data_IF_184377580969
#
_entry.id   IF_184377580969
#
_cell.length_a   1.000
_cell.length_b   1.000
_cell.length_c   1.000
_cell.angle_alpha   90.00
_cell.angle_beta   90.00
_cell.angle_gamma   90.00
#
_symmetry.space_group_name_H-M   'P 1'
#
loop_
_entity.id
_entity.type
_entity.pdbx_description
1 polymer ?
#
# COMPACT_ATOMS: atom_id res chain seq x y z
N UNK A 1 17.38 -16.60 -11.29
CA UNK A 1 15.82 -17.57 -11.01
C UNK A 1 14.77 -16.81 -10.65
N UNK A 2 14.01 -16.56 -11.91
CA UNK A 2 13.47 -15.28 -12.29
C UNK A 2 12.08 -15.15 -11.01
N UNK A 3 12.30 -14.03 -10.35
CA UNK A 3 10.82 -13.64 -9.45
C UNK A 3 9.49 -13.53 -10.11
N UNK A 4 8.69 -14.25 -10.68
CA UNK A 4 7.62 -13.65 -10.99
C UNK A 4 7.12 -13.43 -10.26
N UNK A 5 6.00 -12.08 -10.80
CA UNK A 5 4.49 -11.86 -10.00
C UNK A 5 4.75 -10.53 -8.96
N UNK A 6 4.85 -9.77 -8.92
CA UNK A 6 4.84 -8.34 -8.22
C UNK A 6 4.12 -7.45 -9.37
N UNK A 7 3.42 -7.75 -9.67
CA UNK A 7 2.03 -7.00 -10.86
C UNK A 7 1.18 -6.96 -10.41
N UNK A 8 0.55 -5.59 -9.56
CA UNK A 8 -0.84 -5.82 -10.09
C UNK A 8 -1.10 -4.20 -10.98
N UNK A 9 -1.56 -4.40 -11.68
CA UNK A 9 -1.54 -3.40 -12.50
C UNK A 9 -2.97 -2.62 -12.41
N UNK A 10 -2.95 -1.43 -12.11
CA UNK A 10 -4.24 -0.34 -11.46
C UNK A 10 -4.93 -0.21 -13.05
N UNK A 11 -6.00 -0.76 -13.08
CA UNK A 11 -7.15 -0.47 -13.28
C UNK A 11 -8.47 -0.59 -12.42
N UNK A 12 -9.19 -0.05 -12.33
CA UNK A 12 -10.61 -0.44 -11.44
C UNK A 12 -11.34 -1.59 -10.81
N UNK A 13 -10.74 -2.17 -11.95
CA UNK A 13 -11.55 -3.51 -12.09
C UNK A 13 -10.26 -4.43 -11.26
N UNK A 14 -8.74 -4.32 -11.11
CA UNK A 14 -7.76 -5.34 -10.85
C UNK A 14 -7.57 -4.71 -9.01
N UNK A 15 -8.31 -3.58 -8.73
CA UNK A 15 -8.46 -3.38 -7.21
C UNK A 15 -9.45 -4.20 -6.31
N UNK A 16 -10.90 -3.91 -7.31
CA UNK A 16 -11.79 -4.64 -6.63
C UNK A 16 -11.60 -6.35 -6.79
N UNK A 17 -10.60 -6.80 -7.72
CA UNK A 17 -10.04 -7.61 -7.85
C UNK A 17 -9.43 -8.65 -6.60
N UNK A 18 -8.48 -7.44 -6.23
CA UNK A 18 -7.36 -7.49 -4.83
C UNK A 18 -8.34 -7.64 -3.97
N UNK A 19 -9.41 -6.79 -3.55
CA UNK A 19 -10.27 -6.22 -2.61
C UNK A 19 -11.15 -7.95 -2.60
N UNK A 20 -11.72 -8.30 -3.77
CA UNK A 20 -12.16 -9.56 -3.08
C UNK A 20 -11.43 -11.05 -2.67
N UNK A 21 -10.11 -11.07 -3.58
CA UNK A 21 -8.89 -11.80 -2.78
C UNK A 21 -8.58 -11.36 -1.59
N UNK A 22 -8.47 -10.02 -0.80
CA UNK A 22 -8.39 -10.07 0.53
C UNK A 22 -9.15 -10.57 1.56
N UNK A 23 -10.81 -10.25 0.83
CA UNK A 23 -11.99 -10.90 1.40
C UNK A 23 -11.86 -11.93 2.15
N UNK A 24 -11.64 -12.77 0.30
CA UNK A 24 -11.81 -14.06 1.06
C UNK A 24 -10.60 -14.50 1.55
N UNK A 25 -9.54 -13.81 1.49
CA UNK A 25 -8.84 -14.27 2.52
C UNK A 25 -8.54 -14.48 3.91
N UNK A 26 -9.26 -13.18 4.26
CA UNK A 26 -9.98 -12.78 5.34
C UNK A 26 -10.52 -13.96 6.33
N UNK A 27 -11.50 -15.04 5.35
CA UNK A 27 -12.30 -16.12 5.70
C UNK A 27 -11.57 -17.35 5.53
N UNK A 28 -10.73 -17.42 5.22
CA UNK A 28 -9.92 -18.81 4.71
C UNK A 28 -9.35 -19.33 5.44
N UNK A 29 -8.51 -18.10 6.36
CA UNK A 29 -7.52 -18.50 7.78
C UNK A 29 -5.94 -18.50 7.02
N UNK A 30 -5.91 -18.19 5.88
CA UNK A 30 -4.70 -18.19 4.87
C UNK A 30 -3.99 -16.97 5.18
N UNK A 31 -2.50 -17.30 5.88
CA UNK A 31 -2.40 -15.61 6.57
C UNK A 31 -1.19 -15.16 5.75
N UNK A 32 -0.74 -16.23 4.49
CA UNK A 32 0.51 -15.53 3.92
C UNK A 32 0.78 -15.55 2.67
N UNK A 33 0.06 -14.99 1.62
CA UNK A 33 0.08 -14.30 0.44
C UNK A 33 1.71 -14.32 0.12
N UNK A 34 2.37 -15.07 -1.05
CA UNK A 34 3.93 -14.87 -1.05
C UNK A 34 3.76 -13.30 -1.87
N UNK A 35 3.54 -12.32 -1.40
CA UNK A 35 3.14 -11.41 -2.42
C UNK A 35 4.66 -10.13 -1.79
N UNK A 36 5.51 -10.19 -2.69
CA UNK A 36 6.83 -8.93 -2.05
C UNK A 36 6.42 -7.66 -2.46
N UNK A 37 5.91 -7.04 -3.59
CA UNK A 37 4.85 -6.25 -4.06
C UNK A 37 4.05 -5.89 -4.74
N UNK A 38 3.69 -4.60 -4.00
CA UNK A 38 1.94 -3.73 -4.32
C UNK A 38 2.11 -2.81 -5.17
N UNK A 39 2.32 -2.97 -6.46
CA UNK A 39 1.89 -1.78 -7.19
C UNK A 39 0.23 -1.21 -7.38
N UNK A 40 0.20 0.09 -7.21
CA UNK A 40 -1.31 0.69 -7.37
C UNK A 40 -1.52 2.06 -8.23
N UNK A 41 -1.47 2.24 -9.39
CA UNK A 41 -1.66 2.92 -10.43
C UNK A 41 -2.95 3.53 -10.85
N UNK A 42 -3.05 4.29 -10.92
CA UNK A 42 -4.27 5.24 -11.61
C UNK A 42 -5.77 5.10 -11.19
N UNK A 43 -5.81 4.69 -10.57
CA UNK A 43 -7.20 3.84 -9.29
C UNK A 43 -8.10 5.23 -9.26
N UNK A 44 -9.38 5.83 -9.72
CA UNK A 44 -9.50 7.11 -9.95
C UNK A 44 -10.60 7.30 -8.31
N UNK A 45 -11.08 6.07 -8.03
CA UNK A 45 -11.91 5.73 -6.55
C UNK A 45 -11.74 5.06 -5.85
N UNK A 46 -10.05 5.03 -5.47
CA UNK A 46 -9.19 4.60 -4.45
C UNK A 46 -9.31 5.92 -3.42
N UNK A 47 -10.15 5.58 -1.95
CA UNK A 47 -10.05 7.07 -1.09
C UNK A 47 -8.89 6.97 0.03
N UNK A 48 -9.22 4.83 0.21
CA UNK A 48 -7.88 4.83 0.97
C UNK A 48 -7.63 3.45 0.70
N UNK A 49 -6.13 3.04 0.96
CA UNK A 49 -6.09 1.29 0.83
C UNK A 49 -6.62 0.33 1.47
N UNK A 50 -7.24 -0.43 0.90
CA UNK A 50 -7.76 -1.59 1.85
C UNK A 50 -7.09 -1.97 2.91
N UNK A 51 -8.05 -2.12 4.16
CA UNK A 51 -7.39 -2.81 5.34
C UNK A 51 -7.11 -4.13 5.25
N UNK A 52 -7.55 -4.78 4.37
CA UNK A 52 -7.10 -6.53 4.20
C UNK A 52 -5.18 -6.28 3.74
N UNK A 53 -4.35 -5.18 3.34
CA UNK A 53 -3.28 -5.34 2.85
C UNK A 53 -2.85 -5.93 4.39
N UNK A 54 -3.51 -6.16 5.17
CA UNK A 54 -2.95 -6.31 6.82
C UNK A 54 -2.61 -7.67 6.72
N UNK A 55 -2.96 -8.39 5.76
CA UNK A 55 -2.68 -10.16 5.41
C UNK A 55 -1.94 -10.40 4.43
N UNK A 56 -1.06 -9.19 3.72
CA UNK A 56 0.31 -9.68 3.08
C UNK A 56 1.67 -9.50 3.81
N UNK A 57 1.64 -10.39 4.73
CA UNK A 57 2.12 -10.10 5.52
C UNK A 57 3.81 -10.67 5.43
N UNK A 58 4.14 -10.76 4.19
CA UNK A 58 5.39 -10.49 3.27
C UNK A 58 6.05 -9.48 2.63
N UNK A 59 4.83 -8.16 2.19
CA UNK A 59 5.04 -7.52 1.33
C UNK A 59 6.47 -6.73 2.23
N UNK A 60 7.40 -6.30 0.53
CA UNK A 60 8.49 -5.83 0.86
C UNK A 60 8.52 -3.93 0.36
N UNK A 61 7.47 -4.02 -0.70
CA UNK A 61 7.28 -2.94 -1.36
C UNK A 61 5.71 -2.65 -1.84
N UNK A 62 5.55 -1.01 -1.65
CA UNK A 62 4.17 -0.52 -1.67
C UNK A 62 4.42 0.63 -3.02
N UNK A 63 3.95 0.77 -4.18
CA UNK A 63 4.33 2.15 -4.77
C UNK A 63 2.72 2.43 -4.99
N UNK A 64 2.00 3.65 -4.93
CA UNK A 64 1.15 4.43 -4.84
C UNK A 64 1.06 5.59 -5.72
N UNK A 65 0.78 5.45 -7.05
CA UNK A 65 0.98 6.18 -8.26
C UNK A 65 -0.59 7.00 -8.75
N UNK A 66 -0.33 8.37 -8.62
CA UNK A 66 -1.81 8.68 -9.67
C UNK A 66 -2.69 8.62 -9.04
N UNK A 67 -3.10 8.50 -7.59
CA UNK A 67 -4.90 8.00 -7.00
C UNK A 67 -5.04 9.32 -6.32
N UNK A 68 -5.84 10.03 -7.64
CA UNK A 68 -6.65 11.53 -7.17
C UNK A 68 -7.43 11.48 -6.15
N UNK A 69 -8.09 10.38 -5.57
CA UNK A 69 -8.73 10.70 -4.13
C UNK A 69 -8.62 10.00 -2.70
N UNK A 70 -6.79 9.90 -2.69
CA UNK A 70 -6.48 9.15 -2.11
C UNK A 70 -5.88 10.00 -0.90
N UNK A 71 -6.96 9.81 0.13
CA UNK A 71 -6.86 11.01 1.57
C UNK A 71 -5.95 10.22 2.56
N UNK A 72 -5.76 9.41 2.95
CA UNK A 72 -4.89 8.41 3.97
C UNK A 72 -4.15 7.36 3.30
N UNK A 73 -3.09 7.14 4.14
CA UNK A 73 -2.64 5.47 4.03
C UNK A 73 -3.35 4.52 5.13
N UNK A 74 -3.58 3.35 4.93
CA UNK A 74 -4.03 2.69 6.14
C UNK A 74 -3.00 2.33 7.36
N UNK A 75 -3.94 2.15 8.41
CA UNK A 75 -3.56 1.77 9.61
C UNK A 75 -2.83 0.78 9.55
N UNK A 76 -3.64 -0.60 8.61
CA UNK A 76 -2.80 -1.56 8.52
C UNK A 76 -1.78 -1.97 8.15
N UNK A 77 -0.94 -1.06 7.13
CA UNK A 77 0.37 -0.98 6.75
C UNK A 77 1.30 -0.88 8.05
N UNK A 78 0.67 -0.98 9.21
CA UNK A 78 1.44 -1.10 10.38
C UNK A 78 1.66 -2.94 10.64
N UNK A 79 0.52 -3.56 10.11
CA UNK A 79 1.43 -4.80 10.28
C UNK A 79 1.93 -5.11 9.18
N UNK A 80 2.55 -4.24 8.22
CA UNK A 80 3.96 -4.24 7.47
C UNK A 80 5.04 -4.03 7.91
N UNK A 81 5.23 -3.72 9.37
CA UNK A 81 6.40 -2.84 9.79
C UNK A 81 7.59 -4.09 9.88
N UNK A 82 7.50 -4.99 10.13
CA UNK A 82 8.72 -5.52 9.73
C UNK A 82 9.34 -6.09 8.48
N UNK A 83 8.06 -6.23 7.45
CA UNK A 83 8.77 -6.57 6.19
C UNK A 83 8.53 -5.71 5.03
N UNK A 84 8.18 -4.76 5.59
CA UNK A 84 8.41 -3.35 4.44
C UNK A 84 9.19 -2.69 4.31
N UNK A 85 10.33 -2.59 2.77
CA UNK A 85 11.22 -2.41 2.45
C UNK A 85 11.32 -0.84 1.98
N UNK A 86 10.57 -0.97 1.36
CA UNK A 86 9.95 0.52 0.12
C UNK A 86 8.72 1.08 0.30
N UNK A 87 8.55 2.49 0.27
CA UNK A 87 6.83 3.26 0.44
C UNK A 87 7.36 3.80 -0.60
N UNK A 88 6.63 3.89 -1.72
CA UNK A 88 6.93 5.12 -2.96
C UNK A 88 5.53 5.44 -3.03
N UNK A 89 5.38 6.92 -2.97
CA UNK A 89 3.61 8.31 -3.47
C UNK A 89 4.21 9.20 -4.08
N UNK A 90 3.46 9.01 -5.05
CA UNK A 90 3.88 9.26 -6.13
C UNK A 90 2.32 9.96 -6.48
N UNK A 91 2.02 11.51 -7.10
CA UNK A 91 0.96 11.72 -7.26
C UNK A 91 -0.39 11.80 -7.06
N UNK A 92 -0.22 11.93 -5.59
CA UNK A 92 -1.08 12.18 -4.67
C UNK A 92 -1.88 12.97 -4.23
N UNK A 93 -2.55 13.63 -5.26
CA UNK A 93 -3.25 15.37 -4.48
C UNK A 93 -4.25 15.57 -3.62
N UNK A 94 -4.93 14.18 -2.80
CA UNK A 94 -5.31 14.18 -1.51
C UNK A 94 -4.96 13.48 -0.28
N UNK A 95 -3.59 13.38 -0.56
CA UNK A 95 -2.61 12.77 0.36
C UNK A 95 -2.72 13.42 1.82
N UNK A 96 -3.88 13.45 2.63
CA UNK A 96 -3.01 14.53 3.56
C UNK A 96 -2.17 13.95 5.14
N UNK A 97 -2.69 13.00 4.78
CA UNK A 97 -2.07 12.22 6.29
C UNK A 97 -1.20 10.88 5.85
N UNK A 98 -0.05 10.63 6.73
CA UNK A 98 0.60 9.31 6.80
C UNK A 98 -0.30 8.54 7.96
N UNK A 99 0.50 7.69 8.57
CA UNK A 99 0.07 6.50 9.68
C UNK A 99 1.19 7.37 10.24
N UNK A 100 -0.01 7.73 11.87
CA UNK A 100 0.85 8.28 12.91
C UNK A 100 2.25 7.84 13.32
N UNK A 101 2.49 7.02 13.15
CA UNK A 101 3.84 5.48 13.25
C UNK A 101 4.55 5.50 12.20
N UNK A 102 5.37 6.49 11.36
CA UNK A 102 6.16 5.82 10.58
C UNK A 102 7.34 5.18 11.25
N UNK A 103 7.87 5.70 12.41
CA UNK A 103 8.64 5.37 13.13
C UNK A 103 8.17 3.48 14.00
N UNK A 104 6.99 3.36 13.42
CA UNK A 104 6.42 1.63 13.55
C UNK A 104 7.13 0.78 12.53
N UNK A 105 7.45 1.42 10.92
CA UNK A 105 8.18 0.77 10.25
C UNK A 105 9.64 0.32 10.15
N UNK A 106 9.78 -0.27 10.94
CA UNK A 106 11.30 -0.85 11.86
C UNK A 106 12.29 -0.91 10.74
N UNK A 107 11.47 -1.88 10.03
CA UNK A 107 12.22 -2.57 8.21
C UNK A 107 12.39 -1.08 7.15
N UNK A 108 12.06 -0.22 7.16
CA UNK A 108 11.46 0.65 6.20
C UNK A 108 13.35 1.35 5.45
N UNK A 109 13.76 1.10 4.46
CA UNK A 109 14.97 1.56 3.66
C UNK A 109 14.42 2.67 2.80
N UNK A 110 13.63 2.96 2.39
CA UNK A 110 13.19 4.07 0.98
C UNK A 110 12.27 4.23 1.83
N UNK A 111 11.50 5.73 1.65
CA UNK A 111 10.61 6.21 1.71
C UNK A 111 10.46 7.53 0.71
N UNK A 112 10.28 7.37 -0.20
CA UNK A 112 9.77 8.07 -1.25
C UNK A 112 8.01 9.00 -1.56
N UNK A 113 8.74 10.55 -1.64
CA UNK A 113 6.83 11.10 -1.39
C UNK A 113 7.42 12.07 -2.53
N UNK A 114 6.29 11.94 -3.48
CA UNK A 114 6.79 13.22 -4.84
C UNK A 114 5.09 13.66 -5.20
N UNK A 115 4.60 15.10 -5.59
CA UNK A 115 3.63 14.99 -5.97
C UNK A 115 2.57 14.84 -5.07
N UNK A 116 3.00 15.05 -3.87
CA UNK A 116 1.85 15.09 -2.79
C UNK A 116 1.18 16.46 -2.09
N UNK A 117 1.04 17.04 -2.78
CA UNK A 117 0.58 18.62 -2.38
C UNK A 117 -0.06 18.95 -0.95
N UNK A 118 -1.12 17.95 -0.36
CA UNK A 118 -1.52 18.19 0.94
C UNK A 118 -1.14 17.74 2.01
N UNK A 119 0.34 16.97 1.62
CA UNK A 119 0.95 16.22 2.97
C UNK A 119 2.07 16.92 3.59
N UNK A 120 1.59 18.11 4.63
CA UNK A 120 2.05 18.88 5.19
C UNK A 120 2.46 18.83 6.54
N UNK A 121 2.45 17.14 6.99
CA UNK A 121 2.70 16.51 8.35
C UNK A 121 4.12 15.34 8.23
N UNK A 122 5.09 15.64 7.77
CA UNK A 122 5.76 14.05 8.14
C UNK A 122 6.51 14.53 9.53
N UNK A 123 6.36 13.88 10.25
CA UNK A 123 6.57 13.35 11.29
C UNK A 123 7.36 12.47 11.74
N UNK A 124 8.93 12.09 11.38
CA UNK A 124 9.83 11.49 11.70
C UNK A 124 10.09 11.55 12.93
#
# INVERSE_FOLDING_TARGET
MIGEIGLIIGVDEEMKKLSSTLTTIQESEIWELPLDELRIFGCREVVELLEGIKYLGCLKAVVLFDLPKMECVPKALRRLSSSLRILDLYRLPQLSSLPERFGDLTSLVTLSVFECPKLHHFQI
#
